data_IF_437896681229
#
_entry.id   IF_437896681229
#
_cell.length_a   1.000
_cell.length_b   1.000
_cell.length_c   1.000
_cell.angle_alpha   90.00
_cell.angle_beta   90.00
_cell.angle_gamma   90.00
#
_symmetry.space_group_name_H-M   'P 1'
#
loop_
_entity.id
_entity.type
_entity.pdbx_description
1 polymer ?
#
# COMPACT_ATOMS: atom_id res chain seq x y z
N UNK A 1 9.31 -10.33 -15.41
CA UNK A 1 9.18 -10.49 -14.07
C UNK A 1 10.37 -10.84 -13.12
N UNK A 2 11.46 -11.02 -13.55
CA UNK A 2 12.83 -10.82 -12.93
C UNK A 2 12.95 -9.72 -12.29
N UNK A 3 12.62 -8.34 -12.75
CA UNK A 3 13.47 -6.89 -12.43
C UNK A 3 12.62 -6.22 -11.26
N UNK A 4 11.80 -6.66 -10.49
CA UNK A 4 11.02 -6.02 -8.92
C UNK A 4 11.90 -6.58 -8.20
N UNK A 5 11.71 -7.78 -7.97
CA UNK A 5 12.94 -8.05 -6.78
C UNK A 5 14.14 -7.12 -6.43
N UNK A 6 15.17 -6.74 -7.59
CA UNK A 6 15.96 -5.91 -6.99
C UNK A 6 15.69 -4.44 -6.77
N UNK A 7 14.83 -4.22 -7.33
CA UNK A 7 13.89 -3.11 -7.41
C UNK A 7 13.37 -2.88 -5.53
N UNK A 8 12.62 -3.86 -4.95
CA UNK A 8 12.00 -3.83 -3.91
C UNK A 8 13.00 -4.18 -2.63
N UNK A 9 13.88 -4.58 -3.39
CA UNK A 9 15.02 -4.92 -2.16
C UNK A 9 15.42 -3.06 -1.96
N UNK A 10 16.04 -2.83 -3.18
CA UNK A 10 16.49 -1.42 -3.56
C UNK A 10 15.56 -0.39 -2.42
N UNK A 11 14.16 -0.30 -2.45
CA UNK A 11 13.19 -0.06 -2.12
C UNK A 11 13.14 -0.50 -0.50
N UNK A 12 13.43 -1.32 -0.03
CA UNK A 12 13.32 -1.56 1.42
C UNK A 12 14.38 -0.95 2.28
N UNK A 13 15.54 -1.09 1.77
CA UNK A 13 17.02 -0.50 2.26
C UNK A 13 16.19 1.96 1.94
N UNK A 14 15.51 1.80 1.16
CA UNK A 14 15.23 3.38 1.35
C UNK A 14 13.89 4.05 2.08
N UNK A 15 12.70 2.51 2.18
CA UNK A 15 11.70 3.13 2.91
C UNK A 15 11.71 3.85 4.21
N UNK A 16 12.76 3.69 4.91
CA UNK A 16 13.20 4.59 5.97
C UNK A 16 13.35 5.84 6.11
N UNK A 17 12.21 7.08 5.92
CA UNK A 17 12.30 8.08 4.99
C UNK A 17 10.83 8.75 5.54
N UNK A 18 10.32 9.96 5.00
CA UNK A 18 9.28 10.95 5.36
C UNK A 18 7.56 10.78 4.82
N UNK A 19 7.78 10.00 4.23
CA UNK A 19 6.40 9.20 3.76
C UNK A 19 6.26 7.95 3.94
N UNK A 20 5.25 7.13 4.78
CA UNK A 20 4.72 6.01 5.37
C UNK A 20 4.08 5.71 3.96
N UNK A 21 3.96 4.09 3.54
CA UNK A 21 2.93 3.46 2.54
C UNK A 21 1.64 3.37 3.19
N UNK A 22 0.53 3.73 2.48
CA UNK A 22 -0.94 4.03 2.54
C UNK A 22 -1.34 2.84 2.31
N UNK A 23 -2.28 2.07 3.39
CA UNK A 23 -3.03 1.16 2.59
C UNK A 23 -4.68 1.54 1.57
N UNK A 24 -4.60 0.40 1.15
CA UNK A 24 -5.48 1.04 -0.18
C UNK A 24 -7.02 -0.11 0.31
N UNK A 25 -6.56 -1.21 0.24
CA UNK A 25 -7.79 -2.10 0.77
C UNK A 25 -7.13 -3.63 1.49
N UNK A 26 -7.49 -4.13 2.15
CA UNK A 26 -7.45 -5.78 2.62
C UNK A 26 -8.82 -6.16 2.57
N UNK A 27 -8.44 -7.62 2.41
CA UNK A 27 -9.08 -8.79 2.54
C UNK A 27 -8.35 -9.80 3.08
N UNK A 28 -9.36 -10.94 3.49
CA UNK A 28 -9.18 -12.25 4.01
C UNK A 28 -7.73 -12.74 3.10
N UNK A 29 -7.05 -12.62 1.74
CA UNK A 29 -5.92 -13.46 1.21
C UNK A 29 -4.69 -11.91 1.04
N UNK A 30 -5.41 -10.71 0.58
CA UNK A 30 -4.34 -9.09 0.59
C UNK A 30 -4.41 -8.49 1.24
N UNK A 31 -2.86 -7.70 1.41
CA UNK A 31 -3.18 -6.18 2.02
C UNK A 31 -2.78 -5.44 0.07
N UNK A 32 -3.90 -4.36 0.15
CA UNK A 32 -2.47 -3.57 -0.55
C UNK A 32 -2.34 -2.57 -0.06
N UNK A 33 -1.31 -1.70 -0.36
CA UNK A 33 -0.64 -0.47 -0.45
C UNK A 33 0.31 0.36 -1.55
N UNK A 34 0.32 1.43 -1.18
CA UNK A 34 1.14 2.40 -1.77
C UNK A 34 2.24 3.11 -0.96
N UNK A 35 3.33 3.45 -1.77
CA UNK A 35 4.30 4.57 -1.72
C UNK A 35 4.65 5.71 -2.41
N UNK A 36 5.88 6.03 -2.48
CA UNK A 36 6.26 7.23 -3.60
C UNK A 36 6.56 6.13 -5.15
N UNK A 37 6.94 4.95 -4.45
CA UNK A 37 7.94 4.43 -5.76
C UNK A 37 5.85 3.59 -6.82
N UNK A 38 4.76 3.13 -5.93
CA UNK A 38 3.97 2.41 -6.68
C UNK A 38 3.13 1.68 -5.52
N UNK A 39 2.42 0.78 -6.28
CA UNK A 39 1.55 0.12 -5.60
C UNK A 39 1.89 -1.14 -5.12
N UNK A 40 1.86 -1.90 -4.30
CA UNK A 40 1.98 -2.91 -3.81
C UNK A 40 0.64 -3.98 -3.38
N UNK A 41 0.75 -5.67 -4.00
CA UNK A 41 -0.30 -6.30 -3.48
C UNK A 41 0.16 -7.02 -2.43
N UNK A 42 0.63 -7.34 -1.45
CA UNK A 42 1.02 -8.32 -0.62
C UNK A 42 0.30 -9.71 -0.35
N UNK A 43 0.42 -10.81 -0.70
CA UNK A 43 -0.52 -12.07 -0.30
C UNK A 43 -0.22 -12.45 1.00
N UNK A 44 -1.00 -12.10 1.95
CA UNK A 44 -0.74 -12.82 3.41
C UNK A 44 -0.01 -14.41 3.31
N UNK A 45 -0.62 -15.20 2.65
CA UNK A 45 -0.72 -16.24 3.03
C UNK A 45 0.54 -16.90 2.89
N UNK A 46 1.25 -16.30 1.44
CA UNK A 46 2.75 -17.20 1.10
C UNK A 46 3.69 -15.94 1.47
N UNK A 47 3.28 -14.74 2.26
CA UNK A 47 4.05 -13.79 2.94
C UNK A 47 5.32 -13.21 1.65
N UNK A 48 4.33 -12.42 0.50
CA UNK A 48 4.92 -12.21 -0.33
C UNK A 48 4.61 -11.11 -1.39
N UNK A 49 5.23 -10.45 -1.91
CA UNK A 49 4.44 -9.33 -2.62
C UNK A 49 4.27 -10.36 -4.21
N UNK A 50 2.98 -10.47 -3.80
CA UNK A 50 2.12 -11.12 -5.25
C UNK A 50 2.60 -10.33 -6.49
N UNK A 51 2.41 -8.79 -6.31
CA UNK A 51 2.13 -7.79 -7.62
C UNK A 51 2.89 -6.33 -6.87
N UNK A 52 3.38 -5.53 -8.07
CA UNK A 52 3.91 -4.89 -7.76
C UNK A 52 3.67 -3.51 -9.22
N UNK A 53 3.15 -2.68 -9.13
CA UNK A 53 2.94 -1.60 -10.16
C UNK A 53 3.24 -0.44 -9.87
N UNK A 54 4.15 -0.16 -10.85
CA UNK A 54 5.33 1.38 -10.49
C UNK A 54 4.83 2.65 -11.31
N UNK A 55 5.06 3.48 -10.56
CA UNK A 55 4.53 4.59 -10.96
C UNK A 55 4.84 5.57 -12.25
N UNK A 56 6.61 4.67 -12.69
CA UNK A 56 7.59 4.95 -13.25
C UNK A 56 6.80 4.38 -14.59
N UNK A 57 6.66 3.72 -14.63
CA UNK A 57 6.26 2.83 -16.47
C UNK A 57 4.88 3.43 -16.54
N UNK A 58 4.11 3.82 -15.85
CA UNK A 58 3.00 5.16 -15.65
C UNK A 58 3.34 6.65 -16.56
N UNK A 59 4.65 7.09 -16.59
CA UNK A 59 4.93 8.28 -16.71
C UNK A 59 5.02 9.30 -15.31
N UNK A 60 4.19 8.65 -14.46
CA UNK A 60 3.91 9.44 -13.16
C UNK A 60 5.10 9.51 -12.01
N UNK A 61 5.84 11.15 -12.10
CA UNK A 61 6.72 11.40 -10.94
C UNK A 61 5.61 11.93 -9.84
N UNK A 62 5.99 10.53 -8.97
CA UNK A 62 5.58 10.72 -7.57
C UNK A 62 5.80 12.13 -7.03
N UNK A 63 4.98 12.76 -6.29
CA UNK A 63 4.98 13.52 -5.56
C UNK A 63 4.16 13.64 -3.79
N UNK A 64 5.19 13.67 -3.19
CA UNK A 64 4.00 14.06 -1.57
C UNK A 64 2.98 14.84 -1.64
N UNK A 65 3.31 16.13 -2.17
CA UNK A 65 1.80 17.38 -1.80
C UNK A 65 1.88 17.73 -3.31
N UNK A 66 1.01 18.56 -2.95
CA UNK A 66 0.79 19.66 -4.24
C UNK A 66 -0.26 19.07 -5.13
N UNK A 67 -1.07 19.30 -6.38
CA UNK A 67 -1.68 18.59 -7.30
C UNK A 67 -1.11 17.74 -7.99
N UNK A 68 -0.07 17.01 -8.32
CA UNK A 68 0.15 16.27 -8.81
C UNK A 68 0.54 15.06 -8.04
N UNK A 69 0.08 14.98 -6.49
CA UNK A 69 0.41 14.08 -5.74
C UNK A 69 -0.69 12.85 -5.51
N UNK A 70 0.20 11.82 -5.57
CA UNK A 70 -0.55 10.39 -5.84
C UNK A 70 -1.60 10.19 -5.36
N UNK A 71 -2.64 9.72 -5.61
CA UNK A 71 -4.08 9.70 -4.61
C UNK A 71 -4.16 8.04 -5.66
N UNK A 72 -4.60 6.65 -4.73
CA UNK A 72 -4.76 5.53 -5.02
C UNK A 72 -6.44 5.13 -4.63
N UNK A 73 -7.15 4.65 -4.79
CA UNK A 73 -8.15 4.37 -4.53
C UNK A 73 -8.61 2.53 -4.91
N UNK A 74 -9.09 2.42 -4.18
CA UNK A 74 -9.55 0.48 -4.35
C UNK A 74 -11.35 0.68 -4.38
N UNK A 75 -12.08 0.23 -5.61
CA UNK A 75 -13.24 -0.07 -5.59
C UNK A 75 -13.47 -1.16 -4.17
N UNK A 76 -14.75 -0.63 -3.70
CA UNK A 76 -15.22 -1.66 -2.68
C UNK A 76 -14.66 -3.68 -2.33
N UNK A 77 -14.80 -3.72 -3.87
CA UNK A 77 -14.26 -5.21 -4.17
C UNK A 77 -12.97 -5.85 -4.60
N UNK A 78 -12.21 -4.73 -4.08
CA UNK A 78 -10.60 -5.28 -4.62
C UNK A 78 -10.48 -5.01 -6.02
N UNK A 79 -11.44 -5.24 -6.83
CA UNK A 79 -11.18 -5.85 -7.98
C UNK A 79 -10.56 -4.55 -9.25
N UNK A 80 -10.76 -3.32 -8.92
CA UNK A 80 -9.88 -1.94 -9.36
C UNK A 80 -9.62 -1.36 -8.55
N UNK A 81 -8.15 -0.82 -9.18
CA UNK A 81 -7.70 0.70 -8.41
C UNK A 81 -7.58 1.76 -9.41
N UNK A 82 -7.94 2.84 -8.57
CA UNK A 82 -8.23 4.23 -9.33
C UNK A 82 -7.09 5.27 -9.06
N UNK A 83 -6.11 5.24 -9.99
CA UNK A 83 -4.73 6.00 -9.37
C UNK A 83 -5.12 7.28 -10.67
N UNK A 84 -4.93 8.66 -9.37
CA UNK A 84 -5.12 9.84 -10.27
C UNK A 84 -3.64 10.87 -9.50
N UNK A 85 -3.25 11.67 -10.10
CA UNK A 85 -2.12 12.66 -10.53
C UNK A 85 -2.40 13.56 -11.29
N UNK A 86 -2.97 14.75 -10.50
CA UNK A 86 -3.39 16.47 -11.42
C UNK A 86 -4.50 15.82 -12.49
N UNK A 87 -3.74 15.91 -14.08
CA UNK A 87 -4.97 15.63 -14.84
C UNK A 87 -4.99 13.89 -14.93
N UNK A 88 -3.99 13.13 -14.69
CA UNK A 88 -3.81 11.72 -15.40
C UNK A 88 -4.38 10.96 -14.40
N UNK A 89 -5.41 10.13 -14.94
CA UNK A 89 -6.24 9.50 -14.32
C UNK A 89 -6.23 7.83 -15.20
N UNK A 90 -5.83 7.05 -14.31
CA UNK A 90 -5.62 5.47 -14.70
C UNK A 90 -6.49 4.81 -13.66
N UNK A 91 -7.51 3.68 -14.10
CA UNK A 91 -7.54 2.53 -13.59
C UNK A 91 -7.42 1.16 -14.08
N UNK A 92 -6.82 0.67 -13.06
CA UNK A 92 -5.87 -1.17 -13.25
C UNK A 92 -7.43 -1.48 -12.42
N UNK A 93 -7.44 -2.66 -13.40
CA UNK A 93 -8.08 -4.13 -13.32
C UNK A 93 -7.41 -5.44 -12.75
N UNK A 94 -7.84 -5.51 -11.50
CA UNK A 94 -6.78 -6.57 -11.17
C UNK A 94 -7.11 -7.81 -11.41
N UNK A 95 -8.88 -8.04 -11.78
CA UNK A 95 -8.40 -9.40 -12.93
C UNK A 95 -7.80 -9.74 -14.08
N UNK A 96 -8.07 -8.76 -14.62
CA UNK A 96 -7.25 -8.51 -16.10
C UNK A 96 -6.27 -8.21 -16.34
N UNK A 97 -5.18 -7.88 -15.29
CA UNK A 97 -4.16 -7.59 -14.93
C UNK A 97 -3.86 -6.18 -15.89
N UNK A 98 -4.50 -5.95 -16.12
CA UNK A 98 -4.10 -4.57 -17.18
C UNK A 98 -4.67 -3.29 -16.75
N UNK A 99 -3.51 -1.67 -17.08
CA UNK A 99 -3.93 -0.53 -16.50
C UNK A 99 -4.57 -0.04 -17.99
N UNK A 100 -5.34 1.22 -17.84
CA UNK A 100 -6.17 1.86 -18.76
C UNK A 100 -5.61 3.36 -18.34
N UNK A 101 -5.53 4.42 -19.27
CA UNK A 101 -5.53 5.90 -18.78
C UNK A 101 -6.62 6.21 -19.43
N UNK A 102 -7.35 7.46 -19.03
CA UNK A 102 -8.90 8.05 -19.28
C UNK A 102 -8.31 9.61 -19.68
N UNK A 103 -8.68 9.80 -20.63
CA UNK A 103 -8.93 11.75 -20.76
C UNK A 103 -9.80 12.23 -19.91
N UNK A 104 -11.02 11.54 -19.74
CA UNK A 104 -12.08 12.35 -18.91
C UNK A 104 -12.00 11.91 -17.13
N UNK A 105 -12.53 12.81 -16.28
CA UNK A 105 -12.72 12.65 -15.16
C UNK A 105 -13.47 11.19 -14.97
N UNK A 106 -12.76 10.19 -14.48
CA UNK A 106 -13.03 8.78 -14.00
C UNK A 106 -13.80 9.23 -12.20
N UNK A 107 -14.76 8.68 -12.62
CA UNK A 107 -16.05 8.57 -11.49
C UNK A 107 -15.96 7.58 -10.57
N UNK A 108 -14.76 7.71 -9.36
CA UNK A 108 -14.50 6.81 -8.53
C UNK A 108 -15.87 6.70 -7.40
N UNK A 109 -16.61 5.33 -7.70
CA UNK A 109 -18.18 5.06 -6.86
C UNK A 109 -17.78 4.12 -5.77
N UNK A 110 -18.47 3.93 -4.87
CA UNK A 110 -18.23 2.35 -3.86
C UNK A 110 -16.80 2.78 -3.69
N UNK A 111 -15.96 3.17 -3.21
CA UNK A 111 -14.30 3.22 -3.33
C UNK A 111 -14.97 2.69 -1.86
N UNK A 112 -13.72 1.59 -1.21
CA UNK A 112 -13.63 0.69 -0.24
C UNK A 112 -12.66 2.00 0.64
N UNK A 113 -13.09 1.83 2.07
CA UNK A 113 -12.40 2.89 3.45
C UNK A 113 -12.54 2.13 4.59
N UNK A 114 -11.01 2.25 5.24
CA UNK A 114 -10.99 1.56 6.02
C UNK A 114 -11.45 2.05 7.38
N UNK A 115 -12.16 1.62 8.04
CA UNK A 115 -12.41 2.57 9.61
C UNK A 115 -11.21 2.47 10.37
N UNK A 116 -11.05 4.01 10.62
CA UNK A 116 -9.58 4.08 10.97
C UNK A 116 -10.25 3.73 12.88
N UNK A 117 -9.02 3.23 13.63
CA UNK A 117 -9.18 3.34 15.20
C UNK A 117 -8.87 4.16 15.45
N UNK A 118 -8.91 5.09 16.68
CA UNK A 118 -8.55 6.25 17.12
C UNK A 118 -7.74 6.04 18.28
N UNK A 119 -7.37 4.62 18.74
CA UNK A 119 -6.68 4.14 19.98
C UNK A 119 -5.14 3.57 19.35
N UNK A 120 -4.27 3.85 19.68
CA UNK A 120 -3.04 4.03 19.95
C UNK A 120 -2.55 3.00 20.30
N UNK A 121 -2.14 1.59 19.39
CA UNK A 121 -1.28 0.42 20.18
C UNK A 121 0.06 0.72 20.03
N UNK A 122 0.47 0.71 20.91
CA UNK A 122 2.10 0.93 21.21
C UNK A 122 2.83 0.72 19.59
N UNK A 123 3.82 1.61 19.01
CA UNK A 123 4.61 1.58 18.20
C UNK A 123 3.72 1.58 16.99
N UNK A 124 3.06 1.62 16.93
CA UNK A 124 1.86 1.36 15.44
C UNK A 124 1.83 3.04 15.08
N UNK A 125 2.30 3.23 13.39
CA UNK A 125 2.46 4.11 12.92
C UNK A 125 1.41 4.81 11.63
N UNK A 126 1.13 5.90 11.35
CA UNK A 126 0.19 5.91 10.36
C UNK A 126 -1.00 5.90 10.52
N UNK A 127 -1.38 5.19 11.89
CA UNK A 127 -3.03 4.62 12.03
C UNK A 127 -3.32 3.32 12.04
N UNK A 128 -4.35 2.68 13.15
CA UNK A 128 -4.70 1.77 12.84
C UNK A 128 -5.71 1.45 11.99
N UNK A 129 -5.68 0.41 11.09
CA UNK A 129 -7.00 0.27 9.92
C UNK A 129 -7.78 -0.82 10.67
N UNK A 130 -9.31 -0.86 10.64
CA UNK A 130 -10.16 -1.77 11.02
C UNK A 130 -10.31 -2.19 9.26
N UNK A 131 -10.70 -3.51 9.76
CA UNK A 131 -11.61 -4.31 8.40
C UNK A 131 -11.93 -5.37 8.82
N UNK A 132 -13.08 -5.87 8.53
CA UNK A 132 -14.17 -6.97 9.81
C UNK A 132 -13.55 -7.22 11.05
N UNK A 133 -12.51 -7.94 11.40
CA UNK A 133 -12.36 -8.42 12.75
C UNK A 133 -10.99 -8.31 12.76
N UNK A 134 -10.01 -7.51 11.68
CA UNK A 134 -9.04 -7.31 11.65
C UNK A 134 -8.76 -5.83 11.96
N UNK A 135 -7.48 -6.09 12.86
CA UNK A 135 -6.74 -4.75 12.73
C UNK A 135 -5.37 -4.89 11.93
N UNK A 136 -5.18 -4.00 10.93
CA UNK A 136 -3.93 -3.67 9.78
C UNK A 136 -3.42 -2.23 10.42
N UNK A 137 -2.06 -2.42 11.06
CA UNK A 137 -1.10 -1.57 10.71
C UNK A 137 0.32 -1.87 10.73
N UNK A 138 1.07 -0.19 10.09
CA UNK A 138 2.59 -0.62 10.29
C UNK A 138 2.91 -0.22 11.47
N UNK A 139 4.33 -0.66 11.58
CA UNK A 139 5.02 -0.75 12.91
C UNK A 139 6.61 -0.71 12.18
N UNK A 140 7.40 0.67 13.17
CA UNK A 140 9.19 0.43 12.85
C UNK A 140 10.08 -0.81 13.59
N UNK A 141 10.65 -1.30 13.11
CA UNK A 141 11.38 -2.28 14.13
C UNK A 141 12.84 -1.46 14.07
N UNK A 142 12.81 -0.94 15.88
CA UNK A 142 14.07 -0.40 16.09
C UNK A 142 15.19 -1.11 15.84
N UNK A 143 16.39 -0.62 15.57
CA UNK A 143 17.70 -1.33 15.68
C UNK A 143 18.69 -1.40 17.18
N UNK A 144 19.60 -1.36 17.26
CA UNK A 144 20.65 -1.45 18.05
C UNK A 144 21.14 -0.22 18.76
N UNK A 145 21.45 0.53 17.73
CA UNK A 145 21.42 2.22 17.83
C UNK A 145 20.17 3.46 17.96
N UNK A 146 19.40 2.33 17.86
CA UNK A 146 18.24 3.57 18.34
C UNK A 146 17.18 3.56 17.06
N UNK A 147 17.96 3.87 15.89
CA UNK A 147 17.44 3.70 14.20
C UNK A 147 16.04 3.11 13.95
N UNK A 148 15.11 3.42 13.06
CA UNK A 148 14.30 2.60 12.31
C UNK A 148 15.59 2.19 11.51
N UNK A 149 14.60 0.52 11.37
CA UNK A 149 15.60 -0.37 10.40
C UNK A 149 14.61 -0.94 9.40
N UNK A 150 13.70 -0.88 9.41
CA UNK A 150 12.50 -1.68 8.78
C UNK A 150 11.67 -1.16 9.61
N UNK A 151 10.11 -1.35 8.42
CA UNK A 151 8.89 -0.98 8.07
C UNK A 151 8.42 -2.74 8.15
N UNK A 152 7.44 -2.93 9.14
CA UNK A 152 6.80 -4.28 9.35
C UNK A 152 5.27 -4.00 9.64
N UNK A 153 4.23 -4.81 8.41
CA UNK A 153 2.97 -4.81 8.27
C UNK A 153 2.08 -5.80 9.55
N UNK A 154 1.63 -5.64 10.46
CA UNK A 154 1.23 -6.11 11.43
C UNK A 154 -0.38 -6.00 11.12
N UNK A 155 -1.03 -7.57 11.27
CA UNK A 155 -2.48 -8.19 11.03
C UNK A 155 -2.84 -8.62 12.31
N UNK A 156 -3.36 -8.03 13.10
CA UNK A 156 -3.90 -8.90 14.38
C UNK A 156 -5.85 -9.53 14.07
N UNK A 157 -5.60 -10.63 14.18
CA UNK A 157 -7.02 -11.36 14.21
C UNK A 157 -7.71 -11.78 15.22
N UNK A 158 -8.60 -11.82 15.83
CA UNK A 158 -9.02 -12.82 17.01
C UNK A 158 -7.80 -12.62 18.13
N UNK A 159 -7.31 -11.47 18.36
CA UNK A 159 -7.02 -11.06 19.66
C UNK A 159 -5.09 -12.36 18.99
N UNK A 160 -5.22 -12.88 17.59
CA UNK A 160 -3.42 -12.84 17.49
C UNK A 160 -2.56 -12.25 16.13
N UNK A 161 -1.80 -11.66 16.63
CA UNK A 161 -1.22 -10.78 15.55
C UNK A 161 0.03 -11.57 15.20
N UNK A 162 -0.13 -11.11 13.78
CA UNK A 162 0.61 -11.87 13.00
C UNK A 162 1.61 -10.54 12.48
N UNK A 163 2.85 -11.14 12.35
CA UNK A 163 4.17 -9.63 11.63
C UNK A 163 4.61 -9.58 10.59
N UNK A 164 4.78 -9.71 9.53
CA UNK A 164 5.20 -9.42 8.36
C UNK A 164 6.48 -8.20 7.92
N UNK A 165 7.75 -9.06 7.59
CA UNK A 165 8.60 -8.22 6.89
C UNK A 165 8.07 -7.99 5.45
N UNK A 166 8.06 -6.85 4.75
CA UNK A 166 7.54 -6.99 3.64
C UNK A 166 8.97 -6.85 2.76
N UNK A 167 9.49 -5.74 2.28
CA UNK A 167 10.73 -5.47 1.76
C UNK A 167 11.99 -5.69 1.99
N UNK A 168 11.91 -7.40 2.62
CA UNK A 168 13.06 -8.03 2.30
C UNK A 168 13.57 -9.33 1.97
#
# INVERSE_FOLDING_TARGET
MENYKEEMQQIGENIIGSDLPKFIYADDNYVEFYDYHGIYIYDIQNSNIYRYITFSEMGLVSQIQGDNAIQVYAEQNGRKLYILSGKNQYVYDMGKNKIRQYDNAVIVTNMFHFEKNLEDEDNSIGGIYLYNDRKIYWSYVIGGTGLYKDLELNIEKGGKKTVYTIFK
#
